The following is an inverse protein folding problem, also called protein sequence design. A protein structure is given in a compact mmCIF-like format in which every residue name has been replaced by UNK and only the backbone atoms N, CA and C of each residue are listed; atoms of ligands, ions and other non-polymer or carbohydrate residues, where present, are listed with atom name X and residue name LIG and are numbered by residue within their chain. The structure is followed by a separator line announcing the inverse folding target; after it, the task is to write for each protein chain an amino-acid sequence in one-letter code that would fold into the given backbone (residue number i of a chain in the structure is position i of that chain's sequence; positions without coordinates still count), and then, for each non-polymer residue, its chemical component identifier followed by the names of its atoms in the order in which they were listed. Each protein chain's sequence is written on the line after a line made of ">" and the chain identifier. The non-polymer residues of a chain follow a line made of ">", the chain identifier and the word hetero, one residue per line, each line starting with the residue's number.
data_IF_506186149128
#
_entry.id   IF_506186149128
#
_cell.length_a   1.000
_cell.length_b   1.000
_cell.length_c   1.000
_cell.angle_alpha   90.00
_cell.angle_beta   90.00
_cell.angle_gamma   90.00
#
_symmetry.space_group_name_H-M   'P 1'
#
loop_
_entity.id
_entity.type
_entity.pdbx_description
1 polymer ?
#
# COMPACT_ATOMS: atom_id res chain seq x y z
N UNK A 1 -3.82 8.93 -43.78
CA UNK A 1 -2.86 7.85 -44.38
C UNK A 1 -2.70 8.32 -46.20
N UNK A 2 -1.62 8.34 -46.54
CA UNK A 2 -1.36 8.09 -47.77
C UNK A 2 -0.66 7.19 -48.26
N UNK A 3 -1.35 6.42 -49.55
CA UNK A 3 -0.68 5.01 -49.67
C UNK A 3 0.02 5.30 -51.37
N UNK A 4 1.22 5.66 -51.82
CA UNK A 4 1.70 5.60 -52.44
C UNK A 4 3.18 4.55 -53.26
N UNK A 5 2.80 4.04 -54.46
CA UNK A 5 3.53 2.36 -54.92
C UNK A 5 4.70 3.58 -55.74
N UNK A 6 5.41 3.13 -55.67
CA UNK A 6 6.85 3.30 -56.02
C UNK A 6 7.51 2.35 -56.56
N UNK A 7 7.09 1.59 -57.56
CA UNK A 7 8.00 0.36 -58.11
C UNK A 7 7.41 -0.98 -57.33
N UNK A 8 7.99 -1.84 -57.01
CA UNK A 8 8.00 -2.79 -56.12
C UNK A 8 7.64 -2.83 -54.54
N UNK A 9 7.84 -1.56 -54.20
CA UNK A 9 7.66 -1.20 -52.77
C UNK A 9 6.27 -0.17 -52.30
N UNK A 10 5.90 -0.53 -51.60
CA UNK A 10 4.63 0.40 -50.74
C UNK A 10 4.84 1.03 -49.79
N UNK A 11 4.86 2.35 -50.02
CA UNK A 11 5.00 4.00 -49.11
C UNK A 11 3.46 4.44 -48.65
N UNK A 12 3.99 4.12 -47.38
CA UNK A 12 2.89 4.33 -46.54
C UNK A 12 3.20 5.58 -45.68
N UNK A 13 2.58 6.83 -46.01
CA UNK A 13 2.90 8.27 -45.69
C UNK A 13 1.67 8.55 -44.49
N UNK A 14 2.37 8.44 -43.24
CA UNK A 14 1.68 9.00 -42.31
C UNK A 14 1.67 10.40 -41.94
N UNK A 15 0.64 11.02 -41.43
CA UNK A 15 0.49 12.69 -41.36
C UNK A 15 -0.69 12.77 -40.01
N UNK A 16 -0.33 11.81 -38.81
CA UNK A 16 -1.15 12.39 -37.59
C UNK A 16 -1.63 13.71 -37.55
N UNK A 17 -2.86 13.38 -36.89
CA UNK A 17 -3.36 15.06 -36.41
C UNK A 17 -3.17 14.76 -34.93
N UNK A 18 -3.18 16.12 -34.03
CA UNK A 18 -3.10 15.82 -32.62
C UNK A 18 -3.88 15.24 -31.89
N UNK A 19 -5.00 14.71 -32.51
CA UNK A 19 -6.07 13.71 -31.51
C UNK A 19 -5.49 12.53 -31.85
N UNK A 20 -4.90 11.92 -32.75
CA UNK A 20 -4.53 10.76 -32.99
C UNK A 20 -2.86 10.16 -32.28
N UNK A 21 -2.13 11.44 -32.19
CA UNK A 21 -1.03 11.61 -31.33
C UNK A 21 -0.96 10.89 -30.21
N UNK A 22 -2.13 11.51 -29.21
CA UNK A 22 -2.54 11.12 -27.81
C UNK A 22 -2.95 9.31 -27.86
N UNK A 23 -3.21 8.61 -28.85
CA UNK A 23 -3.66 7.21 -28.74
C UNK A 23 -2.57 6.77 -29.76
N UNK A 24 -1.42 6.69 -29.41
CA UNK A 24 -0.29 5.80 -30.33
C UNK A 24 -0.92 4.29 -30.47
N UNK A 25 -1.65 3.77 -29.40
CA UNK A 25 -1.65 2.40 -29.63
C UNK A 25 -2.77 1.90 -30.83
N UNK A 26 -3.37 2.85 -30.44
CA UNK A 26 -4.72 2.67 -31.45
C UNK A 26 -4.31 2.55 -32.87
N UNK A 27 -3.14 4.01 -33.36
CA UNK A 27 -2.90 4.46 -34.54
C UNK A 27 -2.00 3.53 -34.99
N UNK A 28 -1.54 2.60 -34.41
CA UNK A 28 -0.48 1.65 -35.13
C UNK A 28 -1.14 0.62 -35.39
N UNK A 29 -2.17 -0.26 -34.63
CA UNK A 29 -3.23 -0.75 -34.69
C UNK A 29 -3.81 -0.42 -36.30
N UNK A 30 -4.51 0.51 -36.36
CA UNK A 30 -5.23 0.88 -37.17
C UNK A 30 -4.09 0.63 -39.02
N UNK A 31 -2.89 1.50 -38.73
CA UNK A 31 -2.12 1.49 -39.27
C UNK A 31 -1.71 -0.16 -39.73
N UNK A 32 -1.40 -0.95 -39.42
CA UNK A 32 -1.17 -2.50 -39.60
C UNK A 32 -2.00 -3.14 -40.09
N UNK A 33 -3.71 -2.59 -39.52
CA UNK A 33 -4.41 -3.30 -40.57
C UNK A 33 -4.42 -2.42 -42.06
N UNK A 34 -4.35 -1.41 -42.20
CA UNK A 34 -4.46 -1.03 -43.28
C UNK A 34 -3.47 -0.91 -44.69
N UNK A 35 -2.13 -1.55 -43.99
CA UNK A 35 -0.81 -2.02 -44.55
C UNK A 35 -1.71 -3.60 -44.69
N UNK A 36 -1.86 -4.65 -43.89
CA UNK A 36 -2.19 -6.14 -44.51
C UNK A 36 -3.40 -6.44 -45.48
N UNK A 37 -4.41 -5.31 -45.34
CA UNK A 37 -5.40 -5.07 -46.48
C UNK A 37 -4.97 -4.50 -48.26
N UNK A 38 -4.05 -3.64 -48.05
CA UNK A 38 -3.38 -3.14 -49.16
C UNK A 38 -2.30 -4.40 -49.57
N UNK A 39 -1.76 -4.59 -48.62
CA UNK A 39 -1.05 -6.66 -49.60
C UNK A 39 -2.29 -7.23 -49.87
N UNK A 40 -2.98 -7.75 -49.09
CA UNK A 40 -4.09 -8.69 -49.73
C UNK A 40 -4.61 -8.09 -50.98
N UNK A 41 -4.79 -6.68 -50.99
CA UNK A 41 -5.26 -6.35 -51.84
C UNK A 41 -4.83 -6.17 -53.04
N UNK A 42 -3.33 -6.15 -53.36
CA UNK A 42 -2.32 -6.11 -54.28
C UNK A 42 -1.94 -7.34 -54.39
N UNK A 43 -2.33 -8.53 -54.11
CA UNK A 43 -1.90 -10.26 -54.11
C UNK A 43 -0.24 -10.24 -54.47
N UNK A 44 0.39 -9.59 -53.59
CA UNK A 44 1.55 -9.49 -53.53
C UNK A 44 1.89 -9.46 -51.51
N UNK A 45 2.03 -10.92 -51.44
CA UNK A 45 2.73 -10.93 -49.79
C UNK A 45 4.14 -11.10 -49.37
N UNK A 46 5.09 -10.48 -50.41
CA UNK A 46 6.10 -10.18 -50.27
C UNK A 46 6.52 -8.72 -50.22
N UNK A 47 5.98 -7.88 -50.85
CA UNK A 47 6.47 -5.96 -51.40
C UNK A 47 6.83 -6.06 -49.91
N UNK A 48 8.02 -5.39 -49.76
CA UNK A 48 8.66 -4.48 -48.34
C UNK A 48 7.91 -3.32 -48.66
N UNK A 49 7.22 -2.93 -47.24
CA UNK A 49 6.35 -1.72 -46.94
C UNK A 49 7.04 -0.83 -46.19
N UNK A 50 7.56 0.41 -46.83
CA UNK A 50 8.39 1.62 -46.18
C UNK A 50 7.29 2.57 -45.57
N UNK A 51 7.58 3.15 -44.49
CA UNK A 51 6.61 3.62 -43.73
C UNK A 51 7.33 5.08 -43.62
N UNK A 52 6.50 6.07 -44.16
CA UNK A 52 7.05 7.50 -44.39
C UNK A 52 6.45 8.41 -43.54
N UNK A 53 7.32 9.23 -42.71
CA UNK A 53 6.31 10.37 -41.61
C UNK A 53 6.09 9.52 -40.54
N UNK A 54 6.60 8.29 -40.28
CA UNK A 54 6.07 7.87 -38.65
C UNK A 54 7.54 7.77 -37.64
N UNK A 55 8.97 7.95 -38.23
CA UNK A 55 10.03 8.00 -37.55
C UNK A 55 10.03 8.56 -36.66
N UNK A 56 9.96 9.92 -36.04
CA UNK A 56 9.93 10.67 -34.90
C UNK A 56 8.87 9.77 -34.21
N UNK A 57 7.47 9.48 -34.72
CA UNK A 57 6.73 8.77 -33.71
C UNK A 57 6.76 7.59 -33.46
N UNK A 58 7.73 7.00 -33.95
CA UNK A 58 8.00 5.56 -33.39
C UNK A 58 9.24 5.71 -32.49
N UNK A 59 9.90 6.72 -33.02
CA UNK A 59 11.53 6.97 -31.59
C UNK A 59 10.64 7.48 -30.56
N UNK A 60 9.79 8.64 -30.76
CA UNK A 60 8.90 8.98 -29.43
C UNK A 60 7.99 7.50 -28.39
N UNK A 61 7.77 6.87 -29.29
CA UNK A 61 7.10 5.41 -28.91
C UNK A 61 7.79 4.67 -27.98
N UNK A 62 9.06 4.34 -29.03
CA UNK A 62 10.30 3.61 -28.54
C UNK A 62 10.74 4.09 -27.41
N UNK A 63 10.94 5.77 -26.84
CA UNK A 63 11.32 6.15 -25.41
C UNK A 63 10.34 6.06 -24.61
N UNK A 64 9.15 6.56 -25.03
CA UNK A 64 8.02 5.94 -23.94
C UNK A 64 7.61 4.89 -23.37
N UNK A 65 8.13 3.38 -24.03
CA UNK A 65 7.91 2.46 -23.66
C UNK A 65 8.99 2.07 -22.93
N UNK A 66 10.44 2.68 -23.16
CA UNK A 66 11.58 2.46 -22.48
C UNK A 66 11.08 3.04 -21.31
N UNK A 67 10.91 4.20 -21.38
CA UNK A 67 10.50 4.55 -19.66
C UNK A 67 9.69 4.16 -18.88
N UNK A 68 8.62 3.44 -19.49
CA UNK A 68 7.14 2.84 -18.64
C UNK A 68 7.82 1.53 -18.26
N UNK A 69 8.84 1.05 -19.13
CA UNK A 69 9.33 -0.48 -18.73
C UNK A 69 10.45 -0.03 -17.77
N UNK A 70 11.05 1.21 -17.61
CA UNK A 70 12.31 1.10 -16.42
C UNK A 70 11.18 1.43 -15.24
N UNK A 71 10.45 2.57 -15.34
CA UNK A 71 9.26 2.98 -13.99
C UNK A 71 8.63 1.61 -13.68
N UNK A 72 8.36 0.69 -14.16
CA UNK A 72 7.89 -0.78 -14.02
C UNK A 72 8.77 -1.60 -13.31
N UNK A 73 10.24 -1.62 -13.75
CA UNK A 73 11.12 -2.35 -13.37
C UNK A 73 11.54 -1.23 -11.57
N UNK A 74 11.61 -0.04 -11.84
CA UNK A 74 11.88 0.58 -10.40
C UNK A 74 10.82 0.57 -9.34
N UNK A 75 9.44 0.32 -9.92
CA UNK A 75 8.20 0.28 -8.67
C UNK A 75 8.32 -1.48 -8.22
N UNK A 76 8.72 -2.32 -9.36
CA UNK A 76 8.68 -3.62 -9.13
C UNK A 76 10.05 -4.06 -7.82
N UNK A 77 10.86 -3.49 -8.00
CA UNK A 77 12.27 -3.35 -7.58
C UNK A 77 11.65 -2.75 -5.55
N UNK A 78 11.44 -1.67 -5.94
CA UNK A 78 11.08 -1.22 -4.15
C UNK A 78 10.06 -2.00 -3.61
N UNK A 79 8.97 -2.06 -4.26
CA UNK A 79 7.62 -3.14 -3.94
C UNK A 79 8.84 -4.38 -3.23
N UNK A 80 9.62 -4.91 -3.89
CA UNK A 80 10.09 -6.53 -3.60
C UNK A 80 10.70 -5.46 -2.06
N UNK A 81 11.63 -4.62 -1.98
CA UNK A 81 13.05 -4.09 -1.13
C UNK A 81 11.23 -4.40 0.44
N UNK A 82 10.43 -3.25 -0.05
CA UNK A 82 9.87 -2.80 0.88
C UNK A 82 9.07 -4.65 1.70
N UNK A 83 8.42 -5.58 1.14
CA UNK A 83 8.07 -7.06 1.07
C UNK A 83 9.73 -7.98 2.26
N UNK A 84 10.72 -7.21 1.76
CA UNK A 84 11.52 -8.31 2.37
C UNK A 84 11.79 -7.30 3.90
N UNK A 85 12.16 -6.07 3.78
CA UNK A 85 11.94 -5.12 5.13
C UNK A 85 10.62 -5.46 6.00
N UNK A 86 9.58 -5.42 5.42
CA UNK A 86 8.55 -5.99 5.87
C UNK A 86 8.48 -7.39 6.96
N UNK A 87 9.42 -8.35 6.43
CA UNK A 87 9.46 -9.81 6.69
C UNK A 87 10.46 -9.81 7.65
N UNK A 88 11.65 -9.11 7.27
CA UNK A 88 12.52 -9.49 8.57
C UNK A 88 12.38 -8.10 9.76
N UNK A 89 11.73 -7.31 9.48
CA UNK A 89 10.83 -6.55 10.92
C UNK A 89 9.69 -7.83 11.37
N UNK A 90 9.13 -8.12 10.63
CA UNK A 90 8.00 -9.36 11.07
C UNK A 90 8.69 -9.92 11.98
N UNK A 91 9.76 -10.79 11.68
CA UNK A 91 10.38 -11.90 12.22
C UNK A 91 11.42 -11.27 13.90
N UNK A 92 11.95 -9.98 13.57
CA UNK A 92 12.75 -9.25 14.92
C UNK A 92 11.61 -9.22 15.58
N UNK A 93 10.06 -8.28 15.57
CA UNK A 93 9.09 -8.44 16.18
C UNK A 93 8.51 -9.52 16.67
N UNK A 94 8.63 -10.88 16.17
CA UNK A 94 7.92 -11.72 17.07
C UNK A 94 9.59 -12.28 17.77
N UNK A 95 10.49 -12.43 17.48
CA UNK A 95 11.56 -13.04 18.28
C UNK A 95 11.16 -11.71 19.58
N UNK A 96 11.37 -10.55 19.44
CA UNK A 96 11.24 -9.31 20.79
C UNK A 96 9.69 -9.75 21.59
N UNK A 97 9.13 -9.94 20.96
CA UNK A 97 7.24 -10.06 21.71
C UNK A 97 6.92 -11.14 22.03
N UNK A 98 8.16 -12.22 21.85
CA UNK A 98 7.56 -14.26 22.03
C UNK A 98 7.12 -14.09 23.32
N UNK A 99 7.10 -13.64 24.32
CA UNK A 99 6.98 -13.93 25.68
C UNK A 99 5.26 -13.10 25.56
N UNK A 100 5.22 -11.83 24.94
CA UNK A 100 3.34 -11.47 25.46
C UNK A 100 2.69 -12.08 23.87
N UNK A 101 3.52 -12.68 22.73
CA UNK A 101 2.94 -13.19 21.68
C UNK A 101 2.50 -14.62 22.38
N UNK A 102 3.59 -15.63 23.23
CA UNK A 102 2.90 -16.91 23.91
C UNK A 102 1.80 -16.47 25.27
N UNK A 103 1.67 -14.92 25.56
CA UNK A 103 -0.02 -14.94 26.50
C UNK A 103 -0.59 -14.55 25.69
N UNK A 104 -0.92 -14.31 24.54
CA UNK A 104 -1.93 -14.39 23.67
C UNK A 104 -2.25 -12.45 24.46
N UNK A 105 -1.41 -11.65 24.40
CA UNK A 105 -1.81 -10.00 24.85
C UNK A 105 -1.03 -9.89 23.29
N UNK A 106 -0.42 -10.07 22.63
CA UNK A 106 0.16 -9.50 21.27
C UNK A 106 0.41 -10.67 20.08
N UNK A 107 -0.40 -10.04 19.09
CA UNK A 107 -0.59 -10.80 17.63
C UNK A 107 0.73 -9.89 16.48
N UNK A 108 1.07 -10.56 16.09
CA UNK A 108 2.51 -9.93 15.09
C UNK A 108 2.03 -10.37 13.18
N UNK A 109 1.63 -10.08 12.79
CA UNK A 109 1.11 -10.44 11.28
C UNK A 109 1.52 -10.06 10.15
N UNK A 110 2.14 -10.09 8.69
CA UNK A 110 2.80 -9.84 8.56
C UNK A 110 1.69 -9.82 7.04
N UNK A 111 1.30 -8.63 6.00
CA UNK A 111 0.63 -8.36 4.94
C UNK A 111 0.97 -7.98 3.98
N UNK A 112 1.82 -9.01 3.36
CA UNK A 112 2.83 -8.26 2.02
C UNK A 112 3.65 -7.20 2.40
N UNK A 113 4.14 -5.80 2.29
CA UNK A 113 4.71 -4.84 3.03
C UNK A 113 4.22 -4.47 4.11
N UNK A 114 3.36 -4.94 4.83
CA UNK A 114 2.81 -4.01 6.07
C UNK A 114 3.27 -5.26 7.38
N UNK A 115 3.46 -4.82 8.06
CA UNK A 115 3.21 -5.48 9.39
C UNK A 115 2.16 -4.97 10.62
N UNK A 116 1.48 -5.84 10.99
CA UNK A 116 0.17 -5.41 11.94
C UNK A 116 0.75 -6.25 12.95
N UNK A 117 0.35 -5.41 13.95
CA UNK A 117 0.54 -5.46 15.34
C UNK A 117 -0.26 -5.05 16.09
N UNK A 118 -0.88 -6.36 16.59
CA UNK A 118 -2.55 -6.18 17.34
C UNK A 118 -2.06 -6.64 18.34
N UNK A 119 -2.52 -5.35 19.66
CA UNK A 119 -1.99 -5.75 21.22
C UNK A 119 -3.53 -5.67 21.82
N UNK A 120 -4.14 -6.66 22.47
CA UNK A 120 -5.27 -6.45 23.05
C UNK A 120 -5.41 -5.24 24.35
N UNK A 121 -6.59 -5.12 24.55
CA UNK A 121 -6.92 -3.61 25.21
C UNK A 121 -6.76 -4.07 26.80
N UNK A 122 -7.05 -5.50 27.21
CA UNK A 122 -6.46 -6.04 28.81
C UNK A 122 -5.08 -5.92 29.14
N UNK A 123 -4.36 -5.92 27.89
CA UNK A 123 -2.67 -6.03 27.90
C UNK A 123 -2.37 -4.52 27.87
N UNK A 124 -3.01 -3.76 27.10
CA UNK A 124 -2.35 -1.89 26.64
C UNK A 124 -3.05 -1.45 27.99
N UNK A 125 -4.30 -1.20 28.34
CA UNK A 125 -5.18 -0.53 29.13
C UNK A 125 -5.81 -1.28 30.14
N UNK A 126 -6.04 -0.37 31.01
CA UNK A 126 -7.39 -0.41 31.87
C UNK A 126 -8.18 -0.30 31.53
N UNK A 127 -9.45 -1.28 32.30
CA UNK A 127 -10.82 -0.88 31.82
C UNK A 127 -11.15 0.51 31.76
N UNK A 128 -11.82 0.95 31.02
CA UNK A 128 -11.99 2.68 30.27
C UNK A 128 -11.33 3.60 30.77
N UNK A 129 -9.95 2.82 30.83
CA UNK A 129 -8.47 4.32 30.81
C UNK A 129 -8.02 4.15 29.18
N UNK A 130 -7.35 5.22 29.05
CA UNK A 130 -6.21 5.54 27.92
C UNK A 130 -4.94 5.95 28.47
N UNK A 131 -4.12 5.20 29.44
CA UNK A 131 -3.26 5.21 30.04
C UNK A 131 -2.75 3.81 29.94
N UNK A 132 -1.66 3.82 29.19
CA UNK A 132 -0.70 2.75 28.95
C UNK A 132 -0.27 1.76 30.49
N UNK A 133 -0.86 0.30 30.39
CA UNK A 133 -0.38 -0.47 31.40
C UNK A 133 0.95 -0.45 31.54
N UNK A 134 1.98 -0.78 32.65
CA UNK A 134 3.40 -0.99 33.14
C UNK A 134 3.90 -2.11 32.39
N UNK A 135 3.31 -3.12 31.88
CA UNK A 135 3.52 -4.31 30.76
C UNK A 135 3.14 -3.72 29.23
N UNK A 136 2.51 -2.87 28.84
CA UNK A 136 2.58 -2.06 27.63
C UNK A 136 3.70 -1.62 26.80
N UNK A 137 4.19 -0.65 27.89
CA UNK A 137 5.33 0.30 27.93
C UNK A 137 6.36 -0.75 27.02
N UNK A 138 7.08 -1.54 27.55
CA UNK A 138 8.00 -2.40 27.11
C UNK A 138 7.84 -2.68 25.56
N UNK A 139 6.65 -3.03 25.58
CA UNK A 139 5.72 -3.86 23.98
C UNK A 139 6.46 -2.23 22.76
N UNK A 140 6.05 -1.45 23.56
CA UNK A 140 6.01 -0.10 22.61
C UNK A 140 7.63 0.23 22.33
N UNK A 141 8.21 0.25 23.50
CA UNK A 141 9.81 0.18 22.84
C UNK A 141 10.09 -0.95 22.29
N UNK A 142 9.89 -1.99 22.27
CA UNK A 142 10.26 -3.39 21.48
C UNK A 142 9.97 -2.85 19.73
N UNK A 143 8.52 -2.39 19.56
CA UNK A 143 7.78 -1.85 18.52
C UNK A 143 8.91 -0.64 18.24
N UNK A 144 8.94 0.56 19.06
CA UNK A 144 9.48 1.32 18.24
C UNK A 144 11.20 1.01 18.35
N UNK A 145 12.18 0.11 18.93
CA UNK A 145 13.29 -0.03 18.37
C UNK A 145 13.71 -0.72 17.15
N UNK A 146 12.59 -1.85 16.72
CA UNK A 146 12.44 -2.61 15.72
C UNK A 146 12.74 -1.61 14.10
N UNK A 147 11.99 -0.52 14.67
CA UNK A 147 11.75 0.71 13.36
C UNK A 147 12.46 1.69 13.70
N UNK A 148 13.21 2.11 14.38
CA UNK A 148 13.88 3.10 14.53
C UNK A 148 15.24 3.39 13.76
N UNK A 149 15.63 2.72 12.26
CA UNK A 149 16.69 2.79 11.60
C UNK A 149 15.71 2.84 10.30
N UNK A 150 14.33 2.47 10.07
CA UNK A 150 13.79 2.57 8.79
C UNK A 150 13.03 3.69 8.80
N UNK A 151 12.40 4.28 7.81
CA UNK A 151 11.68 5.40 7.15
C UNK A 151 10.28 4.96 6.67
N UNK A 152 10.05 3.68 8.21
CA UNK A 152 8.44 3.06 7.66
C UNK A 152 7.29 4.28 8.34
N UNK A 153 6.02 4.10 7.96
CA UNK A 153 5.32 5.05 8.32
C UNK A 153 4.15 4.26 8.88
N UNK A 154 3.89 4.56 10.51
CA UNK A 154 3.39 3.60 11.59
C UNK A 154 1.84 4.51 11.90
N UNK A 155 0.79 3.63 11.77
CA UNK A 155 -0.25 3.72 11.69
C UNK A 155 -0.99 3.05 13.09
N UNK A 156 -1.44 3.84 14.02
CA UNK A 156 -2.11 3.31 15.54
C UNK A 156 -3.44 3.29 15.14
N UNK A 157 -4.49 2.41 15.05
CA UNK A 157 -5.86 2.38 15.11
C UNK A 157 -6.49 2.05 16.45
N UNK A 158 -7.27 2.57 17.11
CA UNK A 158 -8.16 2.15 18.19
C UNK A 158 -9.50 1.16 18.23
N UNK A 159 -9.75 0.53 18.81
CA UNK A 159 -11.33 -0.42 18.64
C UNK A 159 -11.81 -0.08 19.93
N UNK A 160 -12.83 -0.57 19.95
CA UNK A 160 -13.62 -0.83 21.06
C UNK A 160 -14.40 -2.01 20.94
N UNK A 161 -15.21 -2.46 22.00
CA UNK A 161 -16.47 -3.53 21.96
C UNK A 161 -17.47 -2.55 21.82
N UNK A 162 -18.60 -2.39 21.83
CA UNK A 162 -19.94 -1.89 21.71
C UNK A 162 -21.46 -1.75 22.81
N UNK A 163 -20.28 -2.03 23.98
CA UNK A 163 -20.62 -1.49 25.61
C UNK A 163 -20.46 0.11 25.82
N UNK A 164 -21.18 0.50 25.88
CA UNK A 164 -21.47 1.86 26.53
C UNK A 164 -20.67 2.18 27.46
N UNK A 165 -19.92 3.63 27.50
CA UNK A 165 -19.04 3.74 28.61
C UNK A 165 -20.09 4.14 29.84
N UNK A 166 -19.56 3.97 30.98
CA UNK A 166 -20.30 4.55 32.23
C UNK A 166 -20.69 5.60 32.41
N UNK A 167 -21.85 6.34 32.92
CA UNK A 167 -21.94 7.36 33.11
C UNK A 167 -20.66 8.06 34.39
N UNK A 168 -20.04 8.89 33.85
CA UNK A 168 -19.21 9.82 34.91
C UNK A 168 -18.01 9.60 33.73
N UNK A 169 -17.39 8.57 32.94
CA UNK A 169 -16.54 8.26 32.15
C UNK A 169 -15.56 9.57 31.88
N UNK A 170 -14.79 9.50 31.86
CA UNK A 170 -13.40 10.66 31.18
C UNK A 170 -14.09 10.77 29.64
N UNK A 171 -14.39 10.39 29.14
CA UNK A 171 -14.52 10.10 27.86
C UNK A 171 -16.11 9.84 27.87
N UNK A 172 -16.19 10.76 26.21
CA UNK A 172 -17.37 10.66 25.96
C UNK A 172 -18.51 9.44 25.51
N UNK A 173 -17.74 9.06 24.67
CA UNK A 173 -18.18 7.59 23.93
C UNK A 173 -17.04 6.37 23.96
N UNK A 174 -17.38 5.87 22.95
CA UNK A 174 -16.35 4.82 22.24
C UNK A 174 -15.02 5.46 21.37
N UNK A 175 -15.96 6.19 20.71
CA UNK A 175 -14.63 6.81 19.92
C UNK A 175 -13.75 7.91 20.32
N UNK A 176 -14.25 8.56 21.53
CA UNK A 176 -13.23 9.32 21.96
C UNK A 176 -12.26 8.30 22.65
N UNK A 177 -12.83 7.58 23.43
CA UNK A 177 -12.00 6.23 24.29
C UNK A 177 -10.63 5.55 23.21
N UNK A 178 -11.26 5.42 22.20
CA UNK A 178 -10.29 4.50 21.20
C UNK A 178 -9.34 5.89 20.81
N UNK A 179 -9.88 6.76 20.74
CA UNK A 179 -8.61 8.06 19.86
C UNK A 179 -7.50 8.59 21.08
N UNK A 180 -8.00 8.58 21.79
CA UNK A 180 -7.12 8.68 23.60
C UNK A 180 -6.30 7.80 23.49
N UNK A 181 -6.61 6.41 23.60
CA UNK A 181 -5.76 4.99 23.36
C UNK A 181 -5.06 5.25 21.88
N UNK A 182 -5.11 5.17 20.64
CA UNK A 182 -4.37 5.38 19.84
C UNK A 182 -3.30 6.62 19.94
N UNK A 183 -4.01 7.63 20.60
CA UNK A 183 -3.15 8.80 20.70
C UNK A 183 -1.78 8.53 21.61
N UNK A 184 -2.13 7.91 22.68
CA UNK A 184 -1.36 7.28 24.06
C UNK A 184 -0.09 6.31 23.74
N UNK A 185 -0.90 5.74 22.62
CA UNK A 185 0.58 4.43 21.96
C UNK A 185 1.48 5.52 20.83
N UNK A 186 0.63 6.30 20.12
CA UNK A 186 1.21 7.49 19.31
C UNK A 186 2.53 8.35 20.11
N UNK A 187 2.73 8.46 21.11
CA UNK A 187 2.99 9.64 22.54
C UNK A 187 4.16 8.10 22.95
N UNK A 188 3.76 7.18 23.02
CA UNK A 188 4.71 6.30 23.49
C UNK A 188 5.92 5.83 22.42
N UNK A 189 5.39 5.78 21.30
CA UNK A 189 6.02 5.11 19.96
C UNK A 189 7.50 6.32 19.88
N UNK A 190 6.82 7.55 19.99
CA UNK A 190 7.58 8.49 19.40
C UNK A 190 8.47 9.45 21.08
N UNK A 191 8.33 8.48 22.32
CA UNK A 191 8.89 8.75 23.09
C UNK A 191 10.44 8.74 22.88
N UNK A 192 11.13 9.72 23.86
CA UNK A 192 12.86 9.56 23.70
C UNK A 192 13.45 9.66 22.15
N UNK A 193 12.41 10.14 21.32
CA UNK A 193 13.18 10.82 20.15
C UNK A 193 12.94 9.63 18.68
N UNK A 194 12.69 8.46 18.96
CA UNK A 194 13.58 6.86 18.42
C UNK A 194 12.40 7.15 17.37
N UNK A 195 10.89 7.42 17.02
CA UNK A 195 10.35 7.23 15.97
C UNK A 195 10.00 9.16 15.71
N UNK A 196 10.26 9.49 14.67
CA UNK A 196 9.97 10.71 14.38
C UNK A 196 7.93 11.16 14.29
N UNK A 197 7.86 12.19 15.30
CA UNK A 197 6.17 12.37 15.08
C UNK A 197 5.71 12.36 13.78
N UNK A 198 6.34 13.23 12.19
CA UNK A 198 5.72 12.76 11.09
C UNK A 198 5.54 11.18 10.39
N UNK A 199 6.13 10.28 10.91
CA UNK A 199 5.95 9.18 10.37
C UNK A 199 4.94 8.10 11.53
N UNK A 200 3.99 8.95 12.31
CA UNK A 200 3.25 8.55 13.10
C UNK A 200 1.40 8.72 12.87
N UNK A 201 0.58 8.06 13.41
CA UNK A 201 -0.52 8.66 12.57
C UNK A 201 -1.66 8.07 13.85
N UNK A 202 -2.37 8.05 14.31
CA UNK A 202 -3.13 8.11 15.24
C UNK A 202 -5.18 8.20 14.85
N UNK A 203 -5.73 6.71 14.63
CA UNK A 203 -6.59 6.66 14.34
C UNK A 203 -7.86 5.75 15.34
N UNK A 204 -9.14 6.25 15.55
CA UNK A 204 -10.11 6.10 15.71
C UNK A 204 -11.34 5.22 14.83
N UNK A 205 -11.25 3.92 15.02
CA UNK A 205 -12.47 3.47 14.86
C UNK A 205 -13.51 3.25 16.00
N UNK A 206 -12.88 3.20 17.05
CA UNK A 206 -14.51 3.37 18.23
C UNK A 206 -14.95 1.39 18.04
N UNK A 207 -16.38 1.63 17.93
CA UNK A 207 -16.90 -0.19 17.82
C UNK A 207 -17.45 -0.42 16.40
N UNK A 208 -16.91 0.54 15.09
CA UNK A 208 -17.41 0.35 14.37
C UNK A 208 -16.86 -1.01 13.23
N UNK A 209 -15.69 -1.35 13.76
CA UNK A 209 -14.64 -2.65 12.93
C UNK A 209 -14.51 -3.23 14.11
N UNK A 210 -15.66 -4.15 14.73
CA UNK A 210 -15.31 -5.85 15.26
C UNK A 210 -14.90 -6.67 14.75
N UNK A 211 -14.10 -7.41 14.56
CA UNK A 211 -12.92 -8.57 14.51
C UNK A 211 -14.06 -9.91 14.78
N UNK A 212 -14.62 -9.76 15.93
CA UNK A 212 -15.84 -11.04 16.73
C UNK A 212 -16.87 -10.48 17.04
N UNK A 213 -18.24 -11.35 17.49
CA UNK A 213 -19.05 -10.60 17.73
C UNK A 213 -19.13 -10.00 19.02
N UNK A 214 -20.22 -8.47 19.23
CA UNK A 214 -19.87 -8.44 20.54
C UNK A 214 -20.90 -9.03 21.34
N UNK A 215 -21.88 -9.93 21.06
CA UNK A 215 -22.62 -10.80 21.87
C UNK A 215 -22.10 -11.89 22.79
N UNK A 216 -20.79 -11.94 22.77
CA UNK A 216 -19.88 -12.47 23.62
C UNK A 216 -18.89 -12.05 24.27
N UNK A 217 -18.71 -12.18 25.64
CA UNK A 217 -17.34 -11.70 26.26
C UNK A 217 -16.58 -11.88 25.84
N UNK A 218 -16.10 -13.13 25.04
CA UNK A 218 -14.47 -13.15 24.35
C UNK A 218 -14.50 -12.49 23.20
N UNK A 219 -15.51 -12.28 22.04
CA UNK A 219 -15.46 -11.78 21.14
C UNK A 219 -15.86 -10.36 21.49
N UNK A 220 -15.84 -9.59 22.29
CA UNK A 220 -16.08 -8.02 23.27
C UNK A 220 -14.20 -7.94 23.22
N UNK A 221 -13.60 -9.02 24.11
CA UNK A 221 -12.31 -8.91 24.43
C UNK A 221 -11.07 -8.94 23.17
N UNK A 222 -11.56 -9.42 22.04
CA UNK A 222 -11.01 -9.37 20.70
C UNK A 222 -10.91 -7.65 20.18
N UNK A 223 -12.34 -7.29 20.24
CA UNK A 223 -12.94 -6.03 19.57
C UNK A 223 -12.09 -4.96 20.56
N UNK A 224 -12.26 -5.00 21.80
CA UNK A 224 -11.18 -4.02 22.32
C UNK A 224 -9.63 -4.55 22.39
N UNK A 225 -8.73 -3.72 21.07
CA UNK A 225 -7.67 -3.83 20.85
C UNK A 225 -6.89 -2.28 20.40
N UNK A 226 -5.80 -2.64 20.02
CA UNK A 226 -4.86 -1.70 19.01
C UNK A 226 -4.19 -2.10 18.41
N UNK A 227 -4.56 -1.76 16.77
CA UNK A 227 -3.96 -2.22 15.67
C UNK A 227 -2.68 -0.90 15.60
N UNK A 228 -1.34 -1.84 15.35
CA UNK A 228 0.00 -1.18 14.67
C UNK A 228 0.10 -1.48 13.57
N UNK A 229 -0.09 -0.53 12.39
CA UNK A 229 0.54 -0.84 11.16
C UNK A 229 1.37 -0.06 10.20
N UNK A 230 2.44 -0.91 10.36
CA UNK A 230 3.69 -0.60 9.94
C UNK A 230 3.90 -0.79 8.35
N UNK A 231 4.38 0.50 7.69
CA UNK A 231 4.53 0.24 6.03
C UNK A 231 5.61 0.24 6.00
N UNK A 232 6.44 -0.21 5.75
CA UNK A 232 8.12 -0.60 4.80
C UNK A 232 7.97 -0.37 3.51
#
# INVERSE_FOLDING_TARGET
>A
IEVQTLGEKVIVNFTPTEAEERDLPQLLQKTLNAVERAKSAAGKSEQEVMFGGLEGTLEQLAKATAELTEQAQEQAENLKKSKDDATKAADELKIALKQQIDQGLVAVEQDEDKVIVTVGAGGAFASGSADLTPEAIPIMQQIAGVNAENDSEITVSGHTDDVPLIFGSRYRDNWDLAAARSASVVQSLSADGVITDNRLEAISYGESRPVDSNDTSAGRSKNRRIEIEINY
#
